data_IF_226750286868
#
_entry.id   IF_226750286868
#
_cell.length_a   1.000
_cell.length_b   1.000
_cell.length_c   1.000
_cell.angle_alpha   90.00
_cell.angle_beta   90.00
_cell.angle_gamma   90.00
#
_symmetry.space_group_name_H-M   'P 1'
#
loop_
_entity.id
_entity.type
_entity.pdbx_description
1 polymer ?
#
# COMPACT_ATOMS: atom_id res chain seq x y z
N UNK A 1 -7.95 -1.33 -27.14
CA UNK A 1 -6.89 -3.11 -26.27
C UNK A 1 -7.20 -2.40 -24.50
N UNK A 2 -6.95 -3.63 -24.18
CA UNK A 2 -7.51 -3.72 -22.45
C UNK A 2 -6.16 -3.26 -22.03
N UNK A 3 -6.49 -2.01 -21.22
CA UNK A 3 -5.90 -1.41 -20.17
C UNK A 3 -4.84 -1.90 -18.97
N UNK A 4 -4.16 -2.82 -19.42
CA UNK A 4 -3.35 -3.64 -17.51
C UNK A 4 -2.06 -3.31 -17.74
N UNK A 5 -1.59 -3.54 -16.96
CA UNK A 5 -0.34 -3.52 -16.00
C UNK A 5 -0.01 -4.25 -14.92
N UNK A 6 1.16 -5.18 -15.15
CA UNK A 6 1.84 -5.95 -13.51
C UNK A 6 2.33 -5.41 -13.23
N UNK A 7 3.23 -5.79 -11.69
CA UNK A 7 4.35 -5.09 -11.42
C UNK A 7 4.20 -6.50 -10.22
N UNK A 8 5.35 -6.34 -9.79
CA UNK A 8 6.08 -7.39 -8.69
C UNK A 8 5.45 -6.83 -7.23
N UNK A 9 5.11 -7.95 -6.40
CA UNK A 9 5.24 -7.41 -5.06
C UNK A 9 6.49 -6.83 -4.23
N UNK A 10 6.39 -5.69 -3.50
CA UNK A 10 7.70 -5.00 -3.22
C UNK A 10 7.88 -6.33 -1.63
N UNK A 11 9.23 -6.27 -1.42
CA UNK A 11 9.83 -6.85 -0.68
C UNK A 11 9.98 -8.69 -0.58
N UNK A 12 10.59 -9.02 0.46
CA UNK A 12 10.17 -10.28 0.60
C UNK A 12 10.25 -11.31 1.50
N UNK A 13 9.17 -12.54 1.58
CA UNK A 13 8.70 -12.90 3.01
C UNK A 13 7.78 -12.48 3.79
N UNK A 14 7.67 -12.34 4.89
CA UNK A 14 6.49 -11.58 5.90
C UNK A 14 6.62 -10.18 5.80
N UNK A 15 7.67 -9.56 5.37
CA UNK A 15 7.43 -7.98 4.91
C UNK A 15 6.85 -8.03 3.86
N UNK A 16 6.63 -8.17 2.78
CA UNK A 16 6.02 -8.51 1.41
C UNK A 16 4.48 -8.54 1.64
N UNK A 17 4.03 -9.50 2.81
CA UNK A 17 2.56 -9.50 3.29
C UNK A 17 2.38 -8.66 3.74
N UNK A 18 3.02 -7.90 4.89
CA UNK A 18 2.87 -6.61 5.98
C UNK A 18 1.97 -5.47 4.70
N UNK A 19 3.78 -5.59 3.98
CA UNK A 19 3.38 -4.18 3.00
C UNK A 19 2.52 -4.16 2.17
N UNK A 20 1.83 -5.58 1.54
CA UNK A 20 0.50 -5.86 0.37
C UNK A 20 -0.59 -5.14 1.43
N UNK A 21 -0.64 -5.65 2.11
CA UNK A 21 -1.75 -5.30 3.28
C UNK A 21 -1.91 -4.06 3.49
N UNK A 22 -0.53 -3.40 4.25
CA UNK A 22 -1.06 -1.36 3.96
C UNK A 22 -1.22 -1.12 2.30
N UNK A 23 -1.02 -1.56 1.43
CA UNK A 23 -1.41 -1.17 0.18
C UNK A 23 -2.62 -1.03 0.12
N UNK A 24 -3.37 -2.40 0.33
CA UNK A 24 -4.73 -2.72 -0.01
C UNK A 24 -5.69 -1.73 1.21
N UNK A 25 -5.05 -1.55 2.48
CA UNK A 25 -5.98 -0.57 3.17
C UNK A 25 -5.74 0.89 2.44
N UNK A 26 -4.75 1.16 2.06
CA UNK A 26 -4.74 2.79 1.75
C UNK A 26 -5.34 3.20 0.34
N UNK A 27 -5.71 1.60 -0.33
CA UNK A 27 -6.12 1.84 -1.43
C UNK A 27 -8.30 1.22 -1.26
N UNK A 28 -8.18 0.82 -0.17
CA UNK A 28 -9.46 0.10 -0.22
C UNK A 28 -9.65 -1.14 -0.45
N UNK A 29 -8.67 -1.89 -0.74
CA UNK A 29 -8.47 -3.42 -1.15
C UNK A 29 -8.47 -4.19 -0.37
N UNK A 30 -8.67 -5.60 -0.53
CA UNK A 30 -8.35 -7.00 -0.35
C UNK A 30 -6.76 -7.18 -0.81
N UNK A 31 -6.07 -8.12 -0.15
CA UNK A 31 -5.11 -8.89 -0.14
C UNK A 31 -5.79 -10.15 -0.64
N UNK A 32 -5.35 -10.70 -1.64
CA UNK A 32 -5.62 -11.82 -2.43
C UNK A 32 -3.99 -13.19 -1.77
N UNK A 33 -4.79 -14.23 -1.34
CA UNK A 33 -3.71 -15.28 -1.22
C UNK A 33 -2.82 -15.67 -0.31
N UNK A 34 -3.15 -14.60 0.97
CA UNK A 34 -2.49 -15.10 2.12
C UNK A 34 -2.99 -15.95 3.06
N UNK A 35 -2.49 -16.60 3.88
CA UNK A 35 -2.80 -18.20 4.74
C UNK A 35 -4.58 -17.82 5.50
N UNK A 36 -5.43 -16.79 5.45
CA UNK A 36 -6.57 -16.79 5.50
C UNK A 36 -7.08 -16.42 4.26
N UNK A 37 -7.67 -17.78 3.59
CA UNK A 37 -8.19 -17.89 2.39
C UNK A 37 -9.91 -17.40 2.29
N UNK A 38 -9.91 -16.29 2.37
CA UNK A 38 -11.28 -15.55 2.77
C UNK A 38 -12.16 -15.46 1.28
N UNK A 39 -11.13 -14.76 0.25
CA UNK A 39 -11.76 -15.13 -0.91
C UNK A 39 -11.01 -15.90 -1.82
N UNK A 40 -11.47 -17.10 -3.11
CA UNK A 40 -11.01 -17.62 -4.07
C UNK A 40 -10.70 -16.58 -5.02
N UNK A 41 -9.79 -16.82 -5.88
CA UNK A 41 -9.63 -15.90 -6.75
C UNK A 41 -10.56 -15.86 -8.34
N UNK A 42 -11.57 -16.95 -8.03
CA UNK A 42 -12.58 -17.22 -8.95
C UNK A 42 -13.81 -16.12 -8.74
N UNK A 43 -14.09 -15.96 -7.32
CA UNK A 43 -14.77 -15.29 -6.58
C UNK A 43 -14.99 -13.99 -6.38
N UNK A 44 -13.86 -13.15 -7.01
CA UNK A 44 -13.06 -11.57 -7.11
C UNK A 44 -14.84 -10.41 -7.06
N UNK A 45 -15.29 -10.12 -6.36
CA UNK A 45 -16.22 -8.57 -6.96
C UNK A 45 -15.18 -7.24 -7.16
N UNK A 46 -15.88 -6.69 -7.28
CA UNK A 46 -15.42 -5.40 -7.67
C UNK A 46 -15.63 -4.79 -6.35
N UNK A 47 -15.95 -4.69 -5.57
CA UNK A 47 -15.79 -4.39 -3.83
C UNK A 47 -14.54 -4.62 -3.17
N UNK A 48 -13.90 -5.74 -3.59
CA UNK A 48 -12.58 -6.34 -3.44
C UNK A 48 -11.54 -5.67 -4.17
N UNK A 49 -11.83 -4.95 -4.80
CA UNK A 49 -10.75 -4.04 -5.23
C UNK A 49 -10.56 -2.76 -5.34
N UNK A 50 -8.84 -2.62 -4.66
CA UNK A 50 -8.41 -0.88 -4.17
C UNK A 50 -8.88 0.11 -5.66
N UNK A 51 -9.05 0.93 -5.02
CA UNK A 51 -9.21 2.45 -6.07
C UNK A 51 -8.08 3.20 -5.66
N UNK A 52 -8.11 3.71 -6.96
CA UNK A 52 -6.81 5.16 -6.68
C UNK A 52 -7.67 5.88 -7.79
N UNK A 53 -6.93 7.01 -7.86
CA UNK A 53 -6.90 8.08 -8.81
C UNK A 53 -5.49 8.53 -9.97
N UNK A 54 -4.82 7.80 -9.17
CA UNK A 54 -3.26 7.83 -10.66
C UNK A 54 -2.42 6.70 -10.08
N UNK A 55 -1.76 6.04 -11.48
CA UNK A 55 -0.69 5.03 -10.80
C UNK A 55 0.35 5.55 -11.95
N UNK A 56 1.27 5.61 -11.80
CA UNK A 56 2.61 5.70 -12.63
C UNK A 56 3.83 4.39 -12.20
N UNK A 57 3.89 3.68 -13.17
CA UNK A 57 5.03 2.64 -13.17
C UNK A 57 6.56 2.56 -14.22
N UNK A 58 7.33 3.15 -13.96
CA UNK A 58 8.55 2.79 -14.39
C UNK A 58 8.87 1.62 -14.02
N UNK A 59 9.81 1.57 -14.85
CA UNK A 59 11.30 0.20 -15.32
C UNK A 59 11.45 -0.16 -13.28
N UNK A 60 11.53 0.62 -12.71
CA UNK A 60 12.35 0.11 -11.54
C UNK A 60 11.01 0.65 -10.25
N UNK A 61 10.40 1.63 -10.15
CA UNK A 61 8.99 1.94 -9.29
C UNK A 61 8.05 2.13 -9.83
N UNK A 62 7.08 1.68 -8.38
CA UNK A 62 5.77 1.95 -8.63
C UNK A 62 4.90 3.34 -7.50
N UNK A 63 4.98 4.01 -8.27
CA UNK A 63 3.56 4.97 -7.43
C UNK A 63 2.21 4.43 -7.59
N UNK A 64 2.00 5.06 -6.34
CA UNK A 64 0.33 5.26 -6.27
C UNK A 64 -0.14 6.02 -5.77
N UNK A 65 -0.98 7.07 -6.77
CA UNK A 65 -1.46 8.37 -5.49
C UNK A 65 -3.20 8.25 -5.74
N UNK A 66 -3.58 9.05 -4.66
CA UNK A 66 -4.72 9.61 -4.36
C UNK A 66 -5.57 8.01 -3.87
N UNK A 67 -5.23 6.88 -3.33
CA UNK A 67 -5.86 5.52 -2.83
C UNK A 67 -7.08 6.19 -2.07
N UNK A 68 -8.15 5.33 -2.67
CA UNK A 68 -9.52 5.80 -1.77
C UNK A 68 -9.93 4.88 -0.65
N UNK A 69 -9.04 4.72 0.01
CA UNK A 69 -9.25 3.55 1.43
C UNK A 69 -9.90 4.61 2.48
N UNK A 70 -10.55 3.85 3.55
CA UNK A 70 -11.05 4.18 4.49
C UNK A 70 -9.81 5.30 5.41
N UNK A 71 -10.08 6.58 5.75
CA UNK A 71 -9.29 7.14 6.67
C UNK A 71 -9.09 6.61 7.96
N UNK A 72 -10.15 5.63 8.73
CA UNK A 72 -10.00 5.82 9.83
C UNK A 72 -9.02 4.16 10.15
N UNK A 73 -9.18 3.59 8.61
CA UNK A 73 -8.14 2.08 8.22
C UNK A 73 -7.01 2.69 8.46
N UNK A 74 -6.65 3.16 8.01
CA UNK A 74 -5.36 3.91 7.78
C UNK A 74 -4.34 4.16 9.04
N UNK A 75 -4.92 5.14 9.66
CA UNK A 75 -5.09 5.65 10.96
C UNK A 75 -5.14 4.59 11.51
N UNK A 76 -5.89 3.51 11.97
CA UNK A 76 -5.56 2.67 12.74
C UNK A 76 -4.55 1.62 12.58
N UNK A 77 -4.06 1.32 10.96
CA UNK A 77 -2.83 0.79 10.62
C UNK A 77 -1.43 1.54 10.73
N UNK A 78 -1.50 3.13 10.76
CA UNK A 78 -0.64 3.84 11.30
C UNK A 78 0.00 3.62 12.40
N UNK A 79 -1.09 3.45 13.66
CA UNK A 79 -1.02 3.62 15.10
C UNK A 79 -0.38 2.16 15.36
N UNK A 80 -0.91 1.00 14.88
CA UNK A 80 -0.62 -0.20 14.67
C UNK A 80 0.90 -0.74 14.45
N UNK A 81 1.52 0.25 13.51
CA UNK A 81 2.99 -0.30 12.89
C UNK A 81 3.69 1.29 14.02
N UNK A 82 3.02 2.76 14.88
CA UNK A 82 3.87 2.84 15.71
C UNK A 82 4.28 2.40 17.13
N UNK A 83 3.13 1.40 16.92
CA UNK A 83 3.27 0.44 18.92
C UNK A 83 4.30 -0.71 18.42
N UNK A 84 4.04 -1.18 17.40
CA UNK A 84 5.26 -2.40 16.73
C UNK A 84 6.56 -1.93 16.72
N UNK A 85 6.88 -0.17 16.19
CA UNK A 85 8.48 0.31 16.56
C UNK A 85 8.89 0.72 17.83
N UNK A 86 7.43 1.21 18.80
CA UNK A 86 7.93 0.87 20.09
C UNK A 86 8.42 -0.73 20.85
N UNK A 87 7.93 -1.72 20.50
CA UNK A 87 8.08 -2.67 21.28
C UNK A 87 9.04 -4.03 20.50
N UNK A 88 9.28 -3.36 19.29
CA UNK A 88 10.60 -3.75 18.61
C UNK A 88 12.13 -3.53 19.50
N UNK A 89 12.73 -4.28 19.71
CA UNK A 89 14.31 -3.80 20.08
C UNK A 89 15.35 -3.95 18.67
N UNK A 90 14.81 -4.49 17.60
CA UNK A 90 15.83 -4.65 16.63
C UNK A 90 16.02 -3.75 15.75
N UNK A 91 17.62 -2.94 15.52
CA UNK A 91 17.36 -1.73 14.62
C UNK A 91 17.21 -2.23 13.54
N UNK A 92 17.32 -3.14 13.05
CA UNK A 92 17.08 -3.74 11.46
C UNK A 92 15.04 -3.91 11.12
N UNK A 93 14.30 -4.45 12.16
CA UNK A 93 13.16 -4.14 12.49
C UNK A 93 12.10 -3.00 12.24
N UNK A 94 12.89 -2.10 13.35
CA UNK A 94 13.00 -0.30 13.46
C UNK A 94 12.92 0.30 11.93
N UNK A 95 13.65 -0.14 11.04
CA UNK A 95 14.05 0.72 10.72
C UNK A 95 12.72 0.17 8.85
N UNK A 96 12.59 -0.98 9.03
CA UNK A 96 11.70 -1.43 8.15
C UNK A 96 10.42 -1.20 8.32
N UNK A 97 9.91 -0.89 9.31
CA UNK A 97 8.60 -0.47 10.33
C UNK A 97 8.98 1.02 10.19
N UNK A 98 9.79 2.01 10.28
CA UNK A 98 9.50 3.23 9.60
C UNK A 98 9.79 3.98 8.26
N UNK A 99 10.01 2.70 7.41
CA UNK A 99 9.83 2.70 6.05
C UNK A 99 8.43 3.16 5.73
N UNK A 100 7.63 1.55 6.37
CA UNK A 100 6.61 1.02 5.82
C UNK A 100 5.59 2.77 6.57
N UNK A 101 5.69 2.79 7.69
CA UNK A 101 5.25 3.95 8.28
C UNK A 101 5.35 5.18 7.43
N UNK A 102 6.22 6.09 7.24
CA UNK A 102 6.97 6.91 6.05
C UNK A 102 6.04 6.71 4.75
N UNK A 103 5.30 5.55 4.38
CA UNK A 103 5.31 5.49 3.25
C UNK A 103 3.33 5.45 3.38
N UNK A 104 2.77 5.51 4.27
CA UNK A 104 1.08 5.42 4.71
C UNK A 104 1.22 6.82 5.65
N UNK A 105 2.17 7.22 6.09
CA UNK A 105 1.64 8.54 6.32
C UNK A 105 1.81 9.48 5.88
N UNK A 106 3.49 9.68 5.40
CA UNK A 106 3.94 10.83 4.40
C UNK A 106 3.10 10.48 2.75
N UNK A 107 2.23 11.10 2.86
CA UNK A 107 1.85 11.45 1.71
C UNK A 107 2.41 12.03 0.49
N UNK A 108 2.09 11.40 -0.46
CA UNK A 108 2.73 11.98 -1.83
C UNK A 108 2.35 13.45 -2.51
N UNK A 109 3.19 14.43 -2.41
CA UNK A 109 2.86 15.96 -2.84
C UNK A 109 2.64 16.20 -4.28
N UNK A 110 1.87 16.47 -4.67
CA UNK A 110 2.03 16.39 -6.81
C UNK A 110 1.78 17.96 -6.53
N UNK A 111 2.76 18.40 -6.82
CA UNK A 111 3.03 19.65 -7.17
C UNK A 111 2.63 20.35 -9.14
N UNK A 112 1.78 21.09 -9.10
CA UNK A 112 1.38 21.44 -10.45
C UNK A 112 1.29 22.83 -10.52
N UNK A 113 2.81 22.71 -11.40
CA UNK A 113 3.01 24.17 -11.69
C UNK A 113 2.59 24.80 -13.34
N UNK A 114 1.86 25.82 -13.34
CA UNK A 114 1.72 26.28 -14.52
C UNK A 114 2.38 27.32 -14.59
N UNK A 115 2.30 27.30 -16.35
CA UNK A 115 2.68 28.79 -16.83
C UNK A 115 1.68 29.13 -18.13
N UNK A 116 1.82 30.94 -18.16
CA UNK A 116 1.46 30.94 -19.54
C UNK A 116 2.49 31.69 -20.38
N UNK A 117 2.57 30.56 -21.36
CA UNK A 117 3.44 31.56 -22.10
C UNK A 117 3.91 32.96 -22.73
#
# INVERSE_FOLDING_TARGET
GLQVAAVKAPGFGDNRKATLTDMAIATGGIVFGDEANVVKMEDVQLGDLGQVGEVLITKDDTLILKGKGKQDDIKKRVDQIRDQIENTTSEYEKEKLQERLARLASGVAVLKVGGSS
#
